data_IF_490431242127
#
_entry.id   IF_490431242127
#
_cell.length_a   1.000
_cell.length_b   1.000
_cell.length_c   1.000
_cell.angle_alpha   90.00
_cell.angle_beta   90.00
_cell.angle_gamma   90.00
#
_symmetry.space_group_name_H-M   'P 1'
#
loop_
_entity.id
_entity.type
_entity.pdbx_description
1 polymer ?
#
# COMPACT_ATOMS: atom_id res chain seq x y z
N UNK A 1 6.93 -22.03 -16.09
CA UNK A 1 5.61 -21.53 -16.54
C UNK A 1 5.84 -20.85 -17.41
N UNK A 2 6.83 -20.42 -18.05
CA UNK A 2 6.82 -19.07 -19.13
C UNK A 2 6.87 -19.77 -20.34
N UNK A 3 7.74 -21.12 -20.05
CA UNK A 3 7.99 -21.54 -21.75
C UNK A 3 6.49 -22.33 -21.94
N UNK A 4 5.52 -22.53 -21.37
CA UNK A 4 4.02 -23.20 -21.57
C UNK A 4 3.59 -21.77 -21.94
N UNK A 5 3.60 -20.62 -21.36
CA UNK A 5 2.75 -19.48 -21.55
C UNK A 5 3.37 -19.08 -23.00
N UNK A 6 4.40 -19.02 -23.63
CA UNK A 6 5.18 -18.57 -24.68
C UNK A 6 4.50 -19.43 -25.98
N UNK A 7 4.64 -20.68 -25.68
CA UNK A 7 3.66 -21.86 -26.72
C UNK A 7 1.97 -21.56 -26.42
N UNK A 8 1.44 -20.95 -25.94
CA UNK A 8 -0.38 -20.52 -26.23
C UNK A 8 -0.53 -18.91 -26.93
N UNK A 9 0.93 -18.12 -26.56
CA UNK A 9 1.11 -16.78 -27.10
C UNK A 9 1.43 -17.13 -28.47
N UNK A 10 1.53 -18.09 -28.78
CA UNK A 10 2.56 -18.61 -30.60
C UNK A 10 1.18 -18.96 -31.73
N UNK A 11 0.24 -19.67 -30.78
CA UNK A 11 -1.38 -19.75 -31.05
C UNK A 11 -2.21 -19.11 -31.31
N UNK A 12 -1.69 -17.89 -30.86
CA UNK A 12 -2.93 -16.68 -30.52
C UNK A 12 -4.51 -17.45 -29.46
N UNK A 13 -3.64 -17.83 -28.72
CA UNK A 13 -5.32 -18.66 -27.70
C UNK A 13 -5.08 -17.70 -26.51
N UNK A 14 -5.89 -16.64 -26.55
CA UNK A 14 -5.79 -15.77 -25.39
C UNK A 14 -6.65 -16.23 -23.95
N UNK A 15 -7.68 -17.36 -24.24
CA UNK A 15 -8.07 -18.15 -23.23
C UNK A 15 -7.29 -19.04 -22.25
N UNK A 16 -6.38 -19.94 -23.22
CA UNK A 16 -4.99 -20.38 -22.86
C UNK A 16 -4.46 -19.54 -21.67
N UNK A 17 -3.83 -18.43 -22.32
CA UNK A 17 -2.76 -17.37 -21.51
C UNK A 17 -3.99 -17.09 -20.66
N UNK A 18 -5.18 -16.39 -20.41
CA UNK A 18 -5.69 -15.94 -19.13
C UNK A 18 -6.18 -17.22 -18.04
N UNK A 19 -5.92 -18.43 -18.37
CA UNK A 19 -6.14 -19.59 -17.10
C UNK A 19 -4.66 -19.84 -16.61
N UNK A 20 -4.01 -19.80 -17.34
CA UNK A 20 -2.71 -19.94 -17.17
C UNK A 20 -2.06 -19.09 -16.14
N UNK A 21 -2.37 -17.77 -16.59
CA UNK A 21 -1.98 -16.82 -15.56
C UNK A 21 -3.04 -16.93 -13.92
N UNK A 22 -4.17 -17.37 -13.97
CA UNK A 22 -5.04 -17.06 -13.25
C UNK A 22 -4.87 -18.40 -12.18
N UNK A 23 -4.19 -19.69 -13.03
CA UNK A 23 -3.88 -20.81 -12.01
C UNK A 23 -2.11 -20.65 -11.47
N UNK A 24 -1.52 -19.81 -12.33
CA UNK A 24 -0.15 -19.22 -11.37
C UNK A 24 -0.17 -18.51 -10.42
N UNK A 25 -1.20 -17.25 -10.67
CA UNK A 25 -1.43 -17.03 -9.14
C UNK A 25 -2.42 -17.29 -8.19
N UNK A 26 -3.43 -18.34 -8.67
CA UNK A 26 -3.70 -18.93 -7.68
C UNK A 26 -3.00 -19.80 -7.14
N UNK A 27 -2.18 -20.53 -7.82
CA UNK A 27 -1.17 -21.74 -7.46
C UNK A 27 -0.59 -21.18 -6.58
N UNK A 28 0.20 -20.00 -6.49
CA UNK A 28 0.92 -19.16 -5.71
C UNK A 28 0.02 -19.18 -4.51
N UNK A 29 -0.67 -18.44 -4.06
CA UNK A 29 -1.58 -18.42 -2.99
C UNK A 29 -1.78 -19.34 -2.26
N UNK A 30 -2.41 -20.54 -3.01
CA UNK A 30 -2.58 -21.46 -2.43
C UNK A 30 -1.61 -21.96 -1.40
N UNK A 31 -0.14 -22.30 -2.49
CA UNK A 31 0.60 -23.15 -1.84
C UNK A 31 1.25 -21.75 -0.80
N UNK A 32 1.31 -20.17 -0.38
CA UNK A 32 1.23 -19.66 0.54
C UNK A 32 0.44 -20.02 1.66
N UNK A 33 -1.01 -20.10 1.41
CA UNK A 33 -1.88 -20.42 2.10
C UNK A 33 -1.66 -21.67 2.63
N UNK A 34 -1.28 -23.01 2.26
CA UNK A 34 -1.14 -24.45 2.98
C UNK A 34 0.32 -24.17 3.93
N UNK A 35 1.31 -23.37 3.66
CA UNK A 35 2.46 -23.66 4.48
C UNK A 35 2.22 -22.52 5.72
N UNK A 36 1.33 -21.38 5.51
CA UNK A 36 0.90 -20.43 6.82
C UNK A 36 -0.15 -21.43 7.60
N UNK A 37 -0.98 -22.41 7.12
CA UNK A 37 -2.16 -23.10 7.60
C UNK A 37 -1.21 -24.30 8.60
N UNK A 38 -0.56 -24.98 7.94
CA UNK A 38 0.96 -26.09 8.18
C UNK A 38 0.97 -25.07 9.55
N UNK A 39 1.59 -24.35 9.10
CA UNK A 39 2.66 -23.57 10.49
C UNK A 39 1.79 -23.44 11.81
N UNK A 40 0.20 -22.63 11.24
CA UNK A 40 -0.50 -22.27 12.12
C UNK A 40 -1.09 -23.76 13.44
N UNK A 41 -1.42 -24.75 12.28
CA UNK A 41 -1.64 -25.75 12.89
C UNK A 41 -0.64 -26.55 14.06
N UNK A 42 0.70 -26.92 13.44
CA UNK A 42 1.63 -27.42 14.32
C UNK A 42 2.55 -26.09 14.87
N UNK A 43 2.68 -25.18 14.82
CA UNK A 43 3.56 -24.13 15.07
C UNK A 43 2.90 -23.60 16.31
N UNK A 44 1.45 -22.94 16.40
CA UNK A 44 0.74 -22.42 17.48
C UNK A 44 1.35 -22.72 19.04
N UNK A 45 1.40 -24.43 19.64
CA UNK A 45 1.70 -24.67 20.64
C UNK A 45 3.14 -24.60 20.79
N UNK A 46 4.10 -24.77 20.06
CA UNK A 46 5.64 -24.06 20.10
C UNK A 46 6.12 -23.10 20.60
N UNK A 47 5.70 -22.06 19.67
CA UNK A 47 5.21 -20.52 19.92
C UNK A 47 5.11 -20.12 20.79
N UNK A 48 3.79 -20.61 21.30
CA UNK A 48 3.22 -20.34 22.79
C UNK A 48 3.97 -20.61 24.02
N UNK A 49 4.98 -21.91 23.93
CA UNK A 49 6.05 -22.23 24.86
C UNK A 49 7.51 -21.20 25.27
N UNK A 50 7.47 -21.37 23.53
CA UNK A 50 8.35 -20.68 23.13
C UNK A 50 8.50 -19.06 23.86
N UNK A 51 6.98 -18.23 24.01
CA UNK A 51 6.93 -17.18 24.37
C UNK A 51 6.51 -16.93 26.15
N UNK A 52 6.36 -18.24 26.32
CA UNK A 52 6.19 -18.32 27.65
C UNK A 52 7.53 -18.73 29.02
N UNK A 53 8.41 -18.91 27.99
CA UNK A 53 10.03 -18.63 28.26
C UNK A 53 10.83 -17.60 27.97
N UNK A 54 10.48 -16.47 27.70
CA UNK A 54 10.64 -15.40 27.42
C UNK A 54 10.63 -14.27 28.71
N UNK A 55 11.38 -13.74 29.07
CA UNK A 55 11.02 -12.39 30.37
C UNK A 55 10.13 -11.37 29.78
N UNK A 56 9.08 -11.42 30.60
CA UNK A 56 8.40 -10.34 30.08
C UNK A 56 8.66 -8.68 29.39
N UNK A 57 9.40 -8.37 29.81
CA UNK A 57 10.40 -6.82 29.62
C UNK A 57 10.30 -7.59 27.94
N UNK A 58 10.88 -8.21 27.28
CA UNK A 58 10.92 -8.67 25.93
C UNK A 58 9.49 -8.96 25.07
N UNK A 59 8.94 -9.60 25.83
CA UNK A 59 7.38 -9.93 25.00
C UNK A 59 6.46 -8.09 25.35
N UNK A 60 7.02 -8.17 25.98
CA UNK A 60 6.21 -6.38 25.87
C UNK A 60 6.59 -5.42 24.85
N UNK A 61 8.44 -5.29 24.54
CA UNK A 61 8.77 -4.60 23.71
C UNK A 61 8.54 -5.45 22.15
N UNK A 62 8.19 -6.53 22.19
CA UNK A 62 8.01 -7.07 20.37
C UNK A 62 6.44 -6.57 20.53
N UNK A 63 5.96 -6.59 21.51
CA UNK A 63 4.06 -6.16 21.42
C UNK A 63 4.27 -4.37 21.09
N UNK A 64 4.97 -3.51 21.18
CA UNK A 64 5.13 -2.11 21.11
C UNK A 64 5.94 -2.40 19.87
N UNK A 65 6.58 -2.67 19.17
CA UNK A 65 7.66 -2.79 18.28
C UNK A 65 6.61 -3.27 16.94
N UNK A 66 5.72 -4.40 17.40
CA UNK A 66 5.12 -5.02 16.44
C UNK A 66 3.64 -3.66 15.55
N UNK A 67 3.65 -3.26 17.22
CA UNK A 67 2.46 -2.29 17.35
C UNK A 67 2.61 -0.46 16.24
N UNK A 68 3.98 -0.21 16.34
CA UNK A 68 4.43 0.65 15.58
C UNK A 68 4.17 0.11 13.78
N UNK A 69 4.45 -0.69 13.30
CA UNK A 69 4.15 -1.54 12.34
C UNK A 69 3.10 -0.16 11.09
N UNK A 70 2.02 -0.06 11.85
CA UNK A 70 1.23 0.73 11.06
C UNK A 70 1.30 2.08 10.97
N UNK A 71 1.80 2.88 12.09
CA UNK A 71 2.25 3.83 12.16
C UNK A 71 3.51 4.23 11.02
N UNK A 72 4.67 2.74 10.77
CA UNK A 72 5.24 3.38 9.96
C UNK A 72 4.70 3.03 8.29
N UNK A 73 3.49 2.34 8.44
CA UNK A 73 3.14 2.13 6.90
C UNK A 73 2.47 3.45 6.40
N UNK A 74 1.53 4.39 7.40
CA UNK A 74 1.03 5.73 7.01
C UNK A 74 2.30 6.25 6.98
N UNK A 75 3.47 6.64 7.56
CA UNK A 75 4.64 7.28 7.17
C UNK A 75 5.00 7.00 5.89
N UNK A 76 5.14 6.12 5.75
CA UNK A 76 5.54 5.80 4.00
C UNK A 76 4.69 6.03 2.63
N UNK A 77 3.31 6.61 3.48
CA UNK A 77 2.26 7.05 2.29
C UNK A 77 2.58 8.04 2.59
N UNK A 78 2.28 9.03 3.72
CA UNK A 78 2.55 10.04 3.68
C UNK A 78 3.87 11.01 2.66
N UNK A 79 5.00 9.88 3.57
CA UNK A 79 6.05 10.32 1.99
C UNK A 79 6.08 10.58 0.91
N UNK A 80 5.64 9.73 0.34
CA UNK A 80 4.73 9.38 -1.32
C UNK A 80 3.84 10.63 -1.51
N UNK A 81 3.09 10.95 -0.66
CA UNK A 81 1.88 12.06 -1.23
C UNK A 81 2.39 13.43 -0.35
N UNK A 82 3.10 14.14 0.82
CA UNK A 82 3.27 15.07 1.16
C UNK A 82 4.52 15.69 0.23
N UNK A 83 3.76 16.82 -0.41
CA UNK A 83 4.61 17.70 -1.26
C UNK A 83 4.76 18.98 -0.45
N UNK A 84 5.53 20.29 -0.59
CA UNK A 84 5.77 21.53 0.32
C UNK A 84 3.82 22.16 -0.28
N UNK A 85 3.64 22.00 -1.64
CA UNK A 85 2.29 22.32 -2.07
C UNK A 85 1.27 21.43 -1.23
N UNK A 86 1.36 20.44 -0.94
CA UNK A 86 0.17 19.65 -0.11
C UNK A 86 0.21 19.68 1.13
N UNK A 87 1.29 19.80 1.78
CA UNK A 87 1.41 19.77 3.16
C UNK A 87 0.74 20.63 4.05
N UNK A 88 0.25 21.58 3.75
CA UNK A 88 -0.96 22.35 4.54
C UNK A 88 -2.41 21.83 4.28
N UNK A 89 -2.89 21.35 3.66
CA UNK A 89 -3.98 20.43 3.44
C UNK A 89 -4.03 19.56 4.39
N UNK A 90 -2.37 18.41 4.36
CA UNK A 90 -2.94 17.49 5.36
C UNK A 90 -2.78 17.81 7.01
N UNK A 91 -1.82 18.77 7.17
CA UNK A 91 -2.38 19.11 8.60
C UNK A 91 -3.51 20.22 9.17
N UNK A 92 -4.08 20.49 8.14
CA UNK A 92 -5.14 21.24 7.89
C UNK A 92 -6.76 20.01 8.44
N UNK A 93 -6.55 18.21 7.51
CA UNK A 93 -7.19 17.38 7.77
C UNK A 93 -7.04 16.61 8.95
N UNK A 94 -5.44 16.99 9.59
CA UNK A 94 -5.08 16.11 10.64
C UNK A 94 -5.99 16.93 12.29
N UNK A 95 -5.72 18.16 12.31
CA UNK A 95 -6.00 19.20 13.13
C UNK A 95 -7.96 18.99 12.76
N UNK A 96 -8.68 18.75 11.93
CA UNK A 96 -10.21 18.23 11.93
C UNK A 96 -10.15 17.36 12.71
N UNK A 97 -9.77 15.96 12.10
CA UNK A 97 -9.34 15.07 12.96
C UNK A 97 -9.61 15.00 14.53
N UNK A 98 -8.90 15.23 14.27
CA UNK A 98 -8.29 15.53 15.95
C UNK A 98 -9.60 16.52 17.29
N UNK A 99 -9.96 17.33 16.21
CA UNK A 99 -11.00 18.34 17.31
C UNK A 99 -12.89 17.95 16.76
N UNK A 100 -12.89 17.49 15.45
CA UNK A 100 -14.22 17.32 15.41
C UNK A 100 -14.63 15.86 15.66
N UNK A 101 -14.10 14.99 15.72
CA UNK A 101 -14.00 13.63 16.52
C UNK A 101 -14.92 12.71 15.29
N UNK A 102 -14.89 13.43 13.89
CA UNK A 102 -15.69 12.46 13.12
C UNK A 102 -14.96 11.53 12.42
N UNK A 103 -15.00 10.24 11.79
CA UNK A 103 -14.62 9.30 11.46
C UNK A 103 -13.57 9.67 10.08
N UNK A 104 -12.41 8.79 9.89
CA UNK A 104 -11.20 8.83 8.91
C UNK A 104 -12.24 8.99 7.35
N UNK A 105 -13.18 8.41 7.64
CA UNK A 105 -14.19 8.24 5.96
C UNK A 105 -14.33 9.81 6.05
N UNK A 106 -15.24 10.42 6.74
CA UNK A 106 -15.57 11.79 6.55
C UNK A 106 -14.78 12.99 6.16
N UNK A 107 -13.50 13.13 6.74
CA UNK A 107 -12.45 13.64 6.17
C UNK A 107 -11.56 13.45 5.40
N UNK A 108 -11.85 12.15 4.58
CA UNK A 108 -11.38 11.66 3.32
C UNK A 108 -12.23 11.98 2.33
N UNK A 109 -13.71 11.94 2.72
CA UNK A 109 -14.71 13.02 1.37
C UNK A 109 -14.16 13.87 1.25
N UNK A 110 -14.01 14.94 2.20
CA UNK A 110 -13.99 16.21 2.41
C UNK A 110 -13.09 16.64 1.64
N UNK A 111 -11.84 15.92 1.97
CA UNK A 111 -10.34 16.11 1.45
C UNK A 111 -10.45 15.63 -0.15
N UNK A 112 -11.31 14.37 -0.65
CA UNK A 112 -11.53 14.68 -2.24
C UNK A 112 -12.43 15.75 -2.86
N UNK A 113 -13.08 16.39 -2.02
CA UNK A 113 -13.73 17.20 -2.66
C UNK A 113 -13.10 18.42 -2.72
N UNK A 114 -12.13 18.77 -1.64
CA UNK A 114 -11.26 20.02 -1.39
C UNK A 114 -10.50 19.42 -3.11
N UNK A 115 -9.83 18.97 -3.23
CA UNK A 115 -9.01 18.13 -4.52
C UNK A 115 -9.54 18.13 -5.82
N UNK A 116 -10.77 18.09 -6.19
CA UNK A 116 -11.60 17.87 -7.18
C UNK A 116 -12.04 19.66 -7.21
N UNK A 117 -12.14 20.18 -6.46
CA UNK A 117 -12.23 21.75 -6.82
C UNK A 117 -10.68 22.75 -7.00
N UNK A 118 -9.57 22.11 -6.10
CA UNK A 118 -8.82 22.33 -6.60
C UNK A 118 -7.78 22.34 -8.42
N UNK A 119 -8.59 20.88 -8.31
CA UNK A 119 -8.23 20.59 -9.57
C UNK A 119 -8.88 21.22 -10.73
N UNK A 120 -10.07 21.54 -10.39
CA UNK A 120 -11.20 22.03 -11.24
C UNK A 120 -10.44 23.63 -11.57
N UNK A 121 -10.20 24.53 -10.44
CA UNK A 121 -9.90 25.66 -10.81
C UNK A 121 -8.68 25.93 -11.47
N UNK A 122 -7.61 24.86 -10.79
CA UNK A 122 -6.26 24.86 -12.05
C UNK A 122 -6.28 24.44 -12.99
N UNK A 123 -7.46 23.65 -13.68
CA UNK A 123 -7.35 23.33 -14.95
C UNK A 123 -7.84 24.29 -15.93
N UNK A 124 -9.00 25.18 -15.05
CA UNK A 124 -9.19 26.47 -15.86
C UNK A 124 -8.03 27.43 -16.31
N UNK A 125 -7.09 27.59 -15.56
CA UNK A 125 -6.22 28.54 -15.39
C UNK A 125 -4.80 28.26 -15.97
N UNK A 126 -5.25 26.94 -16.64
CA UNK A 126 -3.25 26.41 -17.69
C UNK A 126 -3.87 26.44 -18.85
N UNK A 127 -3.56 27.16 -19.79
CA UNK A 127 -3.34 26.33 -21.36
C UNK A 127 -3.15 24.93 -21.28
N UNK A 128 -4.19 24.53 -22.29
CA UNK A 128 -3.55 22.23 -21.97
C UNK A 128 -2.31 22.09 -22.74
N UNK A 129 -1.27 21.79 -22.24
CA UNK A 129 -0.33 21.02 -22.45
C UNK A 129 -0.55 19.94 -22.14
N UNK A 130 -1.11 19.20 -23.66
CA UNK A 130 -0.86 18.11 -23.64
C UNK A 130 0.75 17.10 -23.25
N UNK A 131 1.61 16.24 -22.67
CA UNK A 131 2.63 15.96 -22.29
C UNK A 131 2.13 14.46 -22.08
N UNK A 132 2.57 13.67 -22.94
CA UNK A 132 3.10 12.21 -23.24
C UNK A 132 3.78 11.77 -22.17
N UNK A 133 3.59 10.77 -21.84
CA UNK A 133 4.86 10.34 -20.73
C UNK A 133 6.17 10.58 -21.20
N UNK A 134 6.88 11.12 -20.48
CA UNK A 134 9.02 10.95 -20.47
C UNK A 134 8.91 10.86 -19.08
N UNK A 135 9.79 10.06 -18.77
CA UNK A 135 10.17 9.97 -17.47
C UNK A 135 12.33 11.01 -17.76
N UNK A 136 11.74 12.38 -16.98
CA UNK A 136 13.63 12.97 -17.27
C UNK A 136 14.07 12.36 -15.67
N UNK A 137 14.33 11.64 -15.26
CA UNK A 137 15.48 12.05 -13.88
C UNK A 137 16.22 13.37 -14.75
N UNK A 138 17.26 14.08 -13.78
CA UNK A 138 18.03 14.91 -13.32
C UNK A 138 17.01 16.34 -12.78
N UNK A 139 17.60 17.06 -12.10
CA UNK A 139 18.49 16.79 -10.90
C UNK A 139 18.61 17.39 -10.18
N UNK A 140 19.31 17.36 -9.24
CA UNK A 140 20.15 17.78 -8.18
C UNK A 140 20.03 19.47 -7.06
N UNK A 141 20.10 19.96 -6.11
CA UNK A 141 20.78 21.15 -5.35
C UNK A 141 19.24 22.14 -5.29
N UNK A 142 19.00 21.97 -3.71
CA UNK A 142 19.40 23.15 -2.88
C UNK A 142 18.96 22.81 -1.72
N UNK A 143 20.34 23.48 -1.00
CA UNK A 143 20.87 23.21 0.64
C UNK A 143 19.43 23.79 1.43
#
# INVERSE_FOLDING_TARGET
LSQRADGYAERADLRGIERMHLIAGFGLSLMLAAVVTVSFLVGSNAVKSLLDTIPEFIKHGLSVATGIIPALGFAMLARLLINKKVAPYFFLGFVLMAYLKIPVTGIAILGAIVAVVMVSVTALNSPRITTEQGVSDDDEDDF
#
